data_IF_390436891553
#
_entry.id   IF_390436891553
#
_cell.length_a   1.000
_cell.length_b   1.000
_cell.length_c   1.000
_cell.angle_alpha   90.00
_cell.angle_beta   90.00
_cell.angle_gamma   90.00
#
_symmetry.space_group_name_H-M   'P 1'
#
loop_
_entity.id
_entity.type
_entity.pdbx_description
1 polymer ?
#
# COMPACT_ATOMS: atom_id res chain seq x y z
N UNK A 1 6.53 12.75 10.47
CA UNK A 1 8.08 13.30 9.90
C UNK A 1 8.67 14.69 10.18
N UNK A 2 9.80 14.74 10.50
CA UNK A 2 10.27 16.20 10.23
C UNK A 2 11.29 16.34 9.54
N UNK A 3 11.54 17.33 8.44
CA UNK A 3 12.69 17.46 7.80
C UNK A 3 13.53 18.38 8.56
N UNK A 4 14.50 18.15 7.75
CA UNK A 4 16.06 18.58 8.64
C UNK A 4 16.75 19.20 7.72
N UNK A 5 17.15 20.63 7.22
CA UNK A 5 18.16 21.52 6.74
C UNK A 5 19.20 21.49 6.03
N UNK A 6 19.73 21.51 5.63
CA UNK A 6 21.94 21.27 5.95
C UNK A 6 21.96 22.38 6.73
N UNK A 7 21.26 23.19 7.15
CA UNK A 7 21.99 24.24 8.08
C UNK A 7 21.18 23.74 9.38
N UNK A 8 20.41 22.51 9.80
CA UNK A 8 19.77 21.99 11.12
C UNK A 8 18.77 22.66 11.36
N UNK A 9 18.03 23.17 10.68
CA UNK A 9 16.83 23.67 10.99
C UNK A 9 15.83 22.67 10.70
N UNK A 10 15.22 22.38 11.50
CA UNK A 10 13.82 21.13 11.57
C UNK A 10 12.30 21.88 11.09
N UNK A 11 11.81 21.11 9.95
CA UNK A 11 10.51 21.49 10.01
C UNK A 11 9.98 20.39 9.78
N UNK A 12 8.12 20.78 10.66
CA UNK A 12 7.37 19.52 10.94
C UNK A 12 6.12 20.30 9.86
N UNK A 13 5.46 19.53 9.26
CA UNK A 13 3.97 19.65 8.75
C UNK A 13 3.14 19.69 10.17
N UNK A 14 2.17 20.43 10.09
CA UNK A 14 1.34 20.87 11.11
C UNK A 14 0.12 20.77 10.30
N UNK A 15 -0.87 19.32 10.69
CA UNK A 15 -2.05 19.29 9.70
C UNK A 15 -2.80 18.00 10.66
N UNK A 16 -4.09 18.14 10.12
CA UNK A 16 -5.00 17.23 11.07
C UNK A 16 -5.58 16.48 10.00
N UNK A 17 -6.35 14.91 10.46
CA UNK A 17 -6.21 13.93 9.57
C UNK A 17 -5.42 13.13 9.09
N UNK A 18 -5.56 12.11 7.97
CA UNK A 18 -4.74 11.29 7.06
C UNK A 18 -3.84 11.98 6.92
N UNK A 19 -2.27 11.77 6.97
CA UNK A 19 -1.37 11.81 5.77
C UNK A 19 -1.55 11.53 4.46
N UNK A 20 -1.17 13.02 3.75
CA UNK A 20 -1.34 12.45 2.17
C UNK A 20 -0.10 11.70 1.62
N UNK A 21 -0.42 10.79 0.69
CA UNK A 21 0.20 9.66 0.20
C UNK A 21 1.58 10.63 -0.18
N UNK A 22 1.06 11.41 -1.18
CA UNK A 22 2.15 12.04 -2.14
C UNK A 22 3.02 13.48 -1.37
N UNK A 23 2.28 13.41 0.02
CA UNK A 23 3.78 14.07 0.85
C UNK A 23 5.10 13.28 0.80
N UNK A 24 5.29 12.22 0.28
CA UNK A 24 6.33 11.27 0.65
C UNK A 24 7.01 10.96 -1.24
N UNK A 25 6.22 11.36 -1.91
CA UNK A 25 6.87 11.66 -3.41
C UNK A 25 6.13 11.38 -4.92
N UNK A 26 5.64 10.51 -4.11
CA UNK A 26 3.99 9.77 -4.68
C UNK A 26 3.27 10.73 -5.95
N UNK A 27 3.46 10.05 -6.85
CA UNK A 27 2.80 10.79 -8.05
C UNK A 27 1.57 10.71 -8.25
N UNK A 28 1.00 9.43 -8.64
CA UNK A 28 -0.47 9.23 -8.76
C UNK A 28 -0.68 9.20 -10.29
N UNK A 29 0.03 9.43 -10.90
CA UNK A 29 0.15 9.59 -12.88
C UNK A 29 -0.14 8.35 -13.25
N UNK A 30 -0.42 7.37 -13.05
CA UNK A 30 -0.34 6.04 -13.44
C UNK A 30 0.67 5.13 -14.48
N UNK A 31 1.81 5.86 -14.46
CA UNK A 31 3.38 5.64 -14.71
C UNK A 31 4.37 5.40 -13.95
N UNK A 32 4.73 6.22 -13.41
CA UNK A 32 5.46 6.05 -12.21
C UNK A 32 5.67 5.36 -11.35
N UNK A 33 6.47 4.97 -10.54
CA UNK A 33 7.18 3.87 -9.59
C UNK A 33 6.70 4.56 -8.24
N UNK A 34 5.51 4.10 -7.86
CA UNK A 34 5.16 4.89 -6.44
C UNK A 34 5.29 4.56 -5.33
N UNK A 35 6.09 2.66 -5.52
CA UNK A 35 5.91 1.83 -4.52
C UNK A 35 7.02 2.58 -3.24
N UNK A 36 8.31 3.16 -3.48
CA UNK A 36 8.76 3.48 -2.22
C UNK A 36 8.12 4.62 -1.51
N UNK A 37 7.41 5.24 -2.41
CA UNK A 37 6.70 6.76 -1.49
C UNK A 37 5.99 6.11 -0.90
N UNK A 38 4.89 5.06 -1.60
CA UNK A 38 3.63 5.14 -0.57
C UNK A 38 4.28 3.82 0.80
N UNK A 39 5.33 3.23 0.63
CA UNK A 39 5.86 2.49 1.73
C UNK A 39 6.46 3.44 3.14
N UNK A 40 7.27 4.77 2.65
CA UNK A 40 7.42 5.52 3.37
C UNK A 40 6.18 6.12 4.17
N UNK A 41 4.92 6.41 3.21
CA UNK A 41 3.92 6.94 3.90
C UNK A 41 3.48 6.20 5.18
N UNK A 42 3.28 4.82 4.65
CA UNK A 42 2.52 3.76 6.04
C UNK A 42 3.46 3.54 7.07
N UNK A 43 4.84 3.91 6.67
CA UNK A 43 6.21 3.61 7.74
C UNK A 43 5.90 4.78 8.72
N UNK A 44 5.35 5.91 8.17
CA UNK A 44 5.67 7.17 8.76
C UNK A 44 4.77 7.54 9.45
N UNK A 45 3.39 7.18 9.38
CA UNK A 45 2.15 7.49 9.54
C UNK A 45 1.03 6.31 9.77
N UNK A 46 0.03 5.95 10.59
CA UNK A 46 -0.75 5.04 10.75
C UNK A 46 -2.16 5.20 9.66
N UNK A 47 -2.38 6.47 9.65
CA UNK A 47 -3.29 7.05 9.27
C UNK A 47 -3.11 7.64 7.30
N UNK A 48 -3.35 6.94 6.44
CA UNK A 48 -3.10 7.71 5.14
C UNK A 48 -4.01 7.44 4.27
N UNK A 49 -3.53 8.33 3.43
CA UNK A 49 -4.94 9.31 2.34
C UNK A 49 -4.25 8.84 0.74
N UNK A 50 -4.92 8.72 0.07
CA UNK A 50 -4.93 8.76 -1.25
C UNK A 50 -5.80 9.17 -2.49
N UNK A 51 -5.14 10.71 -2.53
CA UNK A 51 -6.06 11.22 -3.20
C UNK A 51 -6.48 10.57 -4.99
N UNK A 52 -7.62 10.69 -5.25
CA UNK A 52 -8.48 10.29 -6.73
C UNK A 52 -7.48 10.41 -7.61
N UNK A 53 -6.38 9.20 -7.94
CA UNK A 53 -5.29 9.09 -9.33
C UNK A 53 -4.90 7.45 -9.43
N UNK A 54 -4.08 7.47 -10.21
CA UNK A 54 -3.89 5.84 -10.12
C UNK A 54 -1.79 5.80 -10.07
N UNK A 55 -2.18 5.09 -8.93
CA UNK A 55 -0.28 5.27 -7.83
C UNK A 55 -0.24 3.44 -8.45
N UNK A 56 1.03 3.70 -9.56
CA UNK A 56 1.42 1.94 -9.71
C UNK A 56 2.51 1.60 -9.25
N UNK A 57 2.55 0.61 -8.66
CA UNK A 57 3.63 0.08 -7.55
C UNK A 57 4.20 -1.13 -8.83
N UNK A 58 5.80 -1.47 -8.46
CA UNK A 58 6.16 -2.48 -9.03
C UNK A 58 7.24 -3.17 -8.07
N UNK A 59 6.76 -3.51 -6.99
CA UNK A 59 6.70 -4.31 -5.74
C UNK A 59 5.67 -4.34 -5.11
N UNK A 60 5.41 -5.11 -3.89
CA UNK A 60 4.90 -5.45 -2.70
C UNK A 60 4.63 -3.69 -1.52
N UNK A 61 3.72 -3.23 -1.27
CA UNK A 61 3.24 -2.57 -0.16
C UNK A 61 3.19 -3.77 1.18
N UNK A 62 3.71 -3.31 2.18
CA UNK A 62 3.67 -3.96 3.33
C UNK A 62 3.22 -2.83 4.28
N UNK A 63 1.95 -3.64 4.76
CA UNK A 63 0.89 -2.87 5.86
C UNK A 63 2.06 -3.38 7.40
N UNK A 64 1.81 -1.91 8.19
CA UNK A 64 1.80 -2.10 9.79
C UNK A 64 0.42 -2.19 11.00
N UNK A 65 1.18 -2.42 11.95
CA UNK A 65 0.35 -2.20 13.28
C UNK A 65 -0.16 -1.01 12.73
N UNK A 66 -1.53 -1.10 13.00
CA UNK A 66 -2.76 0.27 13.40
C UNK A 66 -2.30 0.83 11.51
N UNK A 67 -2.45 0.43 10.73
CA UNK A 67 -2.60 0.98 9.44
C UNK A 67 -3.75 0.97 9.34
N UNK A 68 -4.06 2.32 8.50
CA UNK A 68 -5.50 2.61 8.44
C UNK A 68 -5.15 3.50 6.76
N UNK A 69 -5.26 2.89 5.41
CA UNK A 69 -5.06 3.19 4.11
C UNK A 69 -6.29 3.50 3.21
N UNK A 70 -7.06 4.69 3.16
CA UNK A 70 -7.66 5.38 2.92
C UNK A 70 -7.81 5.75 1.38
N UNK A 71 -8.69 5.90 0.43
CA UNK A 71 -9.13 6.32 -1.12
C UNK A 71 -10.30 7.03 -0.75
N UNK A 72 -11.03 7.24 -2.20
CA UNK A 72 -12.12 8.08 -2.65
C UNK A 72 -12.95 7.16 -3.56
N UNK A 73 -12.72 5.49 -3.80
CA UNK A 73 -13.01 4.53 -4.37
C UNK A 73 -12.61 4.93 -6.04
N UNK A 74 -11.89 6.24 -6.37
CA UNK A 74 -11.38 6.82 -7.88
C UNK A 74 -9.39 6.77 -7.61
N UNK A 75 -9.21 6.22 -6.14
CA UNK A 75 -7.92 5.97 -5.17
C UNK A 75 -7.44 4.59 -6.21
N UNK A 76 -6.70 4.18 -7.30
CA UNK A 76 -6.43 3.03 -7.94
C UNK A 76 -4.84 3.22 -7.33
N UNK A 77 -4.69 1.72 -7.25
CA UNK A 77 -3.44 1.29 -6.23
C UNK A 77 -2.99 -0.12 -7.44
N UNK A 78 -2.20 -0.14 -8.52
CA UNK A 78 -1.99 -1.34 -9.45
C UNK A 78 -0.58 -1.13 -9.70
N UNK A 79 -0.62 -2.64 -10.41
CA UNK A 79 0.83 -3.22 -10.39
C UNK A 79 0.20 -3.34 -12.37
N UNK A 80 1.52 -3.39 -13.38
CA UNK A 80 1.35 -3.70 -15.03
C UNK A 80 1.91 -4.91 -15.24
N UNK A 81 2.25 -5.25 -14.53
CA UNK A 81 3.24 -7.07 -14.42
C UNK A 81 3.57 -7.36 -13.43
N UNK A 82 3.68 -8.99 -12.71
CA UNK A 82 4.22 -9.33 -11.67
C UNK A 82 4.69 -10.60 -11.93
N UNK A 83 6.37 -9.89 -12.50
CA UNK A 83 7.10 -11.29 -12.71
C UNK A 83 7.37 -12.03 -11.80
N UNK A 84 7.13 -11.84 -10.34
CA UNK A 84 7.87 -11.93 -9.19
C UNK A 84 6.49 -13.12 -8.39
N UNK A 85 5.40 -12.87 -9.16
CA UNK A 85 4.54 -13.31 -8.49
C UNK A 85 4.20 -12.42 -7.05
N UNK A 86 4.05 -11.30 -6.59
CA UNK A 86 4.23 -10.91 -5.20
C UNK A 86 2.58 -10.54 -5.20
N UNK A 87 2.19 -10.50 -3.70
CA UNK A 87 1.42 -9.95 -3.36
C UNK A 87 1.18 -8.11 -3.00
N UNK A 88 0.21 -7.27 -3.90
CA UNK A 88 0.52 -6.25 -4.00
C UNK A 88 0.29 -5.32 -2.79
N UNK A 89 -0.22 -5.79 -2.01
CA UNK A 89 -0.78 -5.45 -0.40
C UNK A 89 -0.81 -6.26 0.66
N UNK A 90 0.66 -5.84 1.29
CA UNK A 90 0.49 -7.50 2.22
C UNK A 90 0.42 -7.14 3.57
N UNK A 91 -0.10 -7.59 5.01
CA UNK A 91 -0.08 -8.04 6.05
C UNK A 91 -0.33 -8.93 6.60
N UNK A 92 0.32 -9.06 7.39
CA UNK A 92 1.20 -10.53 7.97
C UNK A 92 1.23 -10.64 9.65
N UNK A 93 0.40 -11.14 10.32
CA UNK A 93 0.77 -11.32 12.10
C UNK A 93 0.59 -9.60 12.54
N UNK A 94 -0.52 -8.92 11.99
CA UNK A 94 -0.53 -7.51 12.52
C UNK A 94 -2.06 -7.48 13.12
N UNK A 95 -2.20 -6.14 13.83
CA UNK A 95 -3.22 -5.84 14.45
C UNK A 95 -4.08 -4.40 13.98
N UNK A 96 -5.13 -4.04 13.94
CA UNK A 96 -6.06 -2.46 14.13
C UNK A 96 -5.29 -2.15 12.28
N UNK A 97 -5.75 -3.17 11.49
CA UNK A 97 -5.82 -3.07 9.99
C UNK A 97 -7.06 -2.60 8.96
N UNK A 98 -6.94 -0.87 8.75
CA UNK A 98 -8.18 -0.78 7.82
C UNK A 98 -7.90 -0.32 6.03
N UNK A 99 -8.56 -0.83 5.56
CA UNK A 99 -8.31 -0.14 3.99
C UNK A 99 -9.99 -0.15 3.49
N UNK A 100 -9.92 1.24 2.92
CA UNK A 100 -11.12 1.32 2.98
C UNK A 100 -11.20 2.38 1.73
N UNK A 101 -12.38 2.61 0.38
CA UNK A 101 -12.74 3.14 -0.31
C UNK A 101 -11.35 3.07 -1.37
N UNK A 102 -10.94 2.15 -1.72
CA UNK A 102 -9.89 1.90 -2.95
C UNK A 102 -9.94 1.25 -4.09
N UNK A 103 -9.61 1.22 -5.07
CA UNK A 103 -9.71 0.20 -5.97
C UNK A 103 -8.04 -0.34 -6.12
N UNK A 104 -7.75 -1.62 -5.82
CA UNK A 104 -6.70 -2.54 -5.96
C UNK A 104 -6.77 -2.93 -7.43
N UNK A 105 -5.84 -3.07 -8.48
CA UNK A 105 -6.10 -4.02 -9.79
C UNK A 105 -4.56 -5.00 -9.65
N UNK A 106 -4.99 -5.98 -9.43
CA UNK A 106 -3.87 -7.25 -9.51
C UNK A 106 -3.75 -7.73 -10.95
N UNK A 107 -2.23 -7.98 -11.04
CA UNK A 107 -2.11 -8.93 -12.46
C UNK A 107 -1.75 -10.06 -12.32
N UNK A 108 -2.12 -11.06 -12.87
CA UNK A 108 -1.82 -12.19 -13.24
C UNK A 108 -0.19 -12.62 -13.17
N UNK A 109 0.46 -12.87 -12.10
CA UNK A 109 1.60 -13.32 -12.07
C UNK A 109 2.02 -14.77 -13.21
N UNK A 110 3.69 -14.55 -13.56
CA UNK A 110 3.87 -15.94 -13.44
C UNK A 110 4.74 -16.73 -12.32
N UNK A 111 3.94 -16.95 -11.42
CA UNK A 111 4.26 -17.77 -10.16
C UNK A 111 5.45 -18.17 -10.30
N UNK A 112 6.16 -18.07 -9.07
CA UNK A 112 7.21 -19.02 -8.26
C UNK A 112 6.40 -19.88 -7.67
N UNK A 113 6.84 -21.51 -8.23
CA UNK A 113 6.56 -22.52 -7.61
C UNK A 113 6.84 -22.74 -6.26
N UNK A 114 5.82 -22.93 -5.40
CA UNK A 114 6.11 -23.65 -4.15
C UNK A 114 5.79 -25.59 -4.12
N UNK A 115 6.15 -26.11 -3.08
CA UNK A 115 5.73 -27.31 -2.90
C UNK A 115 4.94 -27.87 -1.60
N UNK A 116 3.28 -27.79 -1.83
CA UNK A 116 2.62 -28.67 -1.25
C UNK A 116 1.43 -28.00 -0.62
N UNK A 117 0.34 -28.75 -0.69
CA UNK A 117 -1.06 -29.05 -0.07
C UNK A 117 -1.23 -28.31 0.87
N UNK A 118 -2.00 -26.82 1.19
CA UNK A 118 -2.19 -26.27 2.17
C UNK A 118 -1.36 -24.77 2.45
N UNK A 119 -0.62 -25.07 0.92
CA UNK A 119 0.21 -23.48 1.08
C UNK A 119 0.04 -22.57 -0.17
N UNK A 120 -0.27 -21.73 0.23
CA UNK A 120 -0.76 -20.77 -1.37
C UNK A 120 0.81 -20.60 -2.47
N UNK A 121 0.64 -21.21 -3.42
CA UNK A 121 2.03 -21.27 -3.86
C UNK A 121 1.53 -20.10 -5.47
N UNK A 122 2.60 -19.38 -5.59
CA UNK A 122 2.71 -18.71 -6.69
C UNK A 122 1.60 -17.37 -7.49
N UNK A 123 0.43 -17.19 -6.54
CA UNK A 123 0.04 -16.28 -6.84
C UNK A 123 0.08 -14.85 -6.16
N UNK A 124 0.11 -13.71 -7.26
CA UNK A 124 0.60 -12.48 -6.87
C UNK A 124 -0.90 -12.37 -6.71
N UNK A 125 -1.21 -12.32 -5.46
CA UNK A 125 -2.66 -12.04 -4.89
C UNK A 125 -2.55 -10.36 -4.29
N UNK A 126 -3.58 -10.05 -5.27
CA UNK A 126 -4.12 -8.84 -5.11
C UNK A 126 -4.44 -7.62 -3.59
N UNK A 127 -4.30 -8.48 -2.51
CA UNK A 127 -4.47 -8.46 -0.99
C UNK A 127 -3.77 -10.01 -0.44
N UNK A 128 -2.90 -9.33 0.80
CA UNK A 128 -2.72 -10.93 1.32
C UNK A 128 -2.47 -10.29 2.94
N UNK A 129 -3.70 -11.21 3.60
CA UNK A 129 -3.89 -10.72 5.04
C UNK A 129 -3.99 -11.75 5.84
N UNK A 130 -2.92 -12.24 6.41
CA UNK A 130 -2.57 -13.63 6.80
C UNK A 130 -2.05 -13.12 8.41
N UNK A 131 -2.22 -14.16 9.25
CA UNK A 131 -2.43 -13.84 11.35
C UNK A 131 -2.70 -12.20 11.43
N UNK A 132 -3.59 -11.58 10.94
CA UNK A 132 -4.20 -10.59 11.22
C UNK A 132 -5.00 -10.64 12.09
N UNK A 133 -5.09 -9.70 13.42
CA UNK A 133 -5.88 -9.17 13.86
C UNK A 133 -7.11 -8.06 14.23
N UNK A 134 -8.78 -7.82 13.88
CA UNK A 134 -9.27 -6.93 14.09
C UNK A 134 -8.37 -5.75 12.69
N UNK A 135 -9.21 -6.25 11.54
CA UNK A 135 -9.17 -5.66 10.26
C UNK A 135 -10.54 -5.63 9.93
N UNK A 136 -10.33 -4.80 8.98
CA UNK A 136 -11.80 -3.94 8.24
C UNK A 136 -11.10 -3.20 7.15
N UNK A 137 -11.95 -3.94 5.75
CA UNK A 137 -11.77 -3.77 4.46
C UNK A 137 -13.20 -3.41 4.33
N UNK A 138 -13.18 -1.97 3.59
CA UNK A 138 -14.88 -1.54 3.30
C UNK A 138 -14.78 -0.74 2.05
N UNK A 139 -15.73 -0.63 0.87
CA UNK A 139 -15.64 -0.02 0.02
C UNK A 139 -14.91 -0.35 -1.11
N UNK A 140 -14.18 -1.18 -0.96
CA UNK A 140 -12.81 -1.34 -1.48
C UNK A 140 -13.31 -2.45 -3.16
N UNK A 141 -12.64 -1.67 -4.34
CA UNK A 141 -12.87 -2.51 -5.33
C UNK A 141 -11.57 -3.64 -5.11
N UNK A 142 -11.84 -4.64 -5.72
CA UNK A 142 -10.81 -6.05 -5.90
C UNK A 142 -11.04 -6.81 -7.71
N UNK A 143 -9.89 -6.29 -8.74
CA UNK A 143 -10.13 -6.29 -10.09
C UNK A 143 -9.05 -7.06 -10.77
#
# INVERSE_FOLDING_TARGET
>A
MILVSTSGARFRRIFEGPAHVKWFGAKGDGTTDDTVAIQLAINSYSHIYFSPSSYRITDYVFLQDNSRIEGTRSSKIFMSTNPDGVNLISAKDKVNITIDNLWIEGVYGVGNPFPVPGVMEGQGVTLAVYGCRNVVITNCYFT
#
